data_IF_614934188722
#
_entry.id   IF_614934188722
#
_cell.length_a   1.000
_cell.length_b   1.000
_cell.length_c   1.000
_cell.angle_alpha   90.00
_cell.angle_beta   90.00
_cell.angle_gamma   90.00
#
_symmetry.space_group_name_H-M   'P 1'
#
loop_
_entity.id
_entity.type
_entity.pdbx_description
1 polymer ?
#
# COMPACT_ATOMS: atom_id res chain seq x y z
N UNK A 1 13.61 28.44 -54.73
CA UNK A 1 12.49 27.82 -53.97
C UNK A 1 13.00 27.61 -52.91
N UNK A 2 12.60 28.18 -51.58
CA UNK A 2 12.90 28.18 -50.20
C UNK A 2 12.10 26.97 -49.75
N UNK A 3 12.81 25.53 -49.37
CA UNK A 3 12.27 24.82 -48.96
C UNK A 3 12.17 24.52 -47.28
N UNK A 4 11.44 25.16 -46.60
CA UNK A 4 11.07 25.39 -44.99
C UNK A 4 10.84 23.44 -44.25
N UNK A 5 12.20 23.55 -44.00
CA UNK A 5 12.22 22.42 -42.80
C UNK A 5 10.85 22.66 -41.53
N UNK A 6 10.03 22.21 -41.25
CA UNK A 6 9.21 22.26 -40.13
C UNK A 6 9.92 20.84 -39.55
N UNK A 7 10.38 21.18 -38.36
CA UNK A 7 11.05 20.37 -37.31
C UNK A 7 9.79 20.13 -36.16
N UNK A 8 9.21 18.81 -36.54
CA UNK A 8 8.34 18.45 -35.71
C UNK A 8 8.77 18.16 -34.83
N UNK A 9 8.70 18.82 -33.41
CA UNK A 9 8.81 18.61 -31.81
C UNK A 9 7.94 17.12 -31.60
N UNK A 10 8.33 16.49 -31.72
CA UNK A 10 8.15 14.85 -31.43
C UNK A 10 8.01 14.92 -29.49
N UNK A 11 6.50 16.29 -28.68
CA UNK A 11 6.43 15.86 -27.18
C UNK A 11 6.47 14.21 -26.76
N UNK A 12 7.61 13.91 -26.35
CA UNK A 12 8.26 12.58 -25.51
C UNK A 12 6.65 12.68 -24.90
N UNK A 13 5.45 11.90 -25.20
CA UNK A 13 4.80 11.76 -23.69
C UNK A 13 5.88 11.27 -22.55
N UNK A 14 6.01 11.71 -21.33
CA UNK A 14 6.38 11.42 -20.01
C UNK A 14 5.55 10.36 -19.85
N UNK A 15 6.31 9.55 -19.53
CA UNK A 15 5.09 7.59 -19.04
C UNK A 15 4.66 8.56 -17.59
N UNK A 16 3.84 8.47 -17.34
CA UNK A 16 3.26 8.92 -16.00
C UNK A 16 3.52 8.19 -14.76
N UNK A 17 3.80 8.17 -14.01
CA UNK A 17 4.04 7.08 -12.67
C UNK A 17 2.78 7.12 -11.98
N UNK A 18 2.47 6.26 -11.63
CA UNK A 18 0.85 5.21 -11.07
C UNK A 18 0.01 6.43 -11.81
N UNK A 19 -0.12 6.33 -12.63
CA UNK A 19 -1.09 7.18 -13.85
C UNK A 19 -1.31 8.46 -13.53
N UNK A 20 -0.19 9.38 -13.53
CA UNK A 20 0.23 10.84 -12.71
C UNK A 20 1.35 11.32 -13.02
N UNK A 21 1.09 12.33 -14.57
CA UNK A 21 2.63 12.68 -14.36
C UNK A 21 2.99 13.45 -13.20
N UNK A 22 2.02 14.41 -13.22
CA UNK A 22 2.66 14.92 -11.70
C UNK A 22 3.50 14.10 -10.38
N UNK A 23 3.18 13.16 -10.51
CA UNK A 23 3.89 12.45 -9.41
C UNK A 23 5.44 11.48 -10.01
N UNK A 24 5.66 11.72 -10.83
CA UNK A 24 7.20 11.98 -11.39
C UNK A 24 8.06 12.55 -10.73
N UNK A 25 7.54 13.86 -10.26
CA UNK A 25 8.88 14.40 -9.50
C UNK A 25 8.74 14.17 -8.32
N UNK A 26 7.76 14.05 -7.56
CA UNK A 26 7.17 13.60 -6.19
C UNK A 26 8.27 12.72 -5.16
N UNK A 27 8.74 12.73 -4.32
CA UNK A 27 9.15 11.92 -3.66
C UNK A 27 8.30 11.06 -2.97
N UNK A 28 8.61 9.80 -2.52
CA UNK A 28 7.32 8.69 -2.28
C UNK A 28 6.86 8.96 -1.29
N UNK A 29 7.89 9.52 -0.49
CA UNK A 29 7.63 9.93 1.21
C UNK A 29 6.80 11.08 0.81
N UNK A 30 6.31 11.30 -0.07
CA UNK A 30 5.11 12.76 -0.17
C UNK A 30 4.26 12.54 -1.02
N UNK A 31 3.60 11.42 -1.02
CA UNK A 31 2.69 10.88 -1.76
C UNK A 31 1.16 10.27 -0.99
N UNK A 32 0.20 10.47 -0.75
CA UNK A 32 -0.89 10.12 -0.29
C UNK A 32 -0.98 8.87 -1.05
N UNK A 33 -1.20 7.25 -0.91
CA UNK A 33 -2.02 6.63 -1.35
C UNK A 33 -2.82 6.18 -0.88
N UNK A 34 -3.79 5.84 -1.28
CA UNK A 34 -4.75 4.63 -1.15
C UNK A 34 -4.34 3.03 -1.39
N UNK A 35 -4.18 2.63 0.11
CA UNK A 35 -4.11 1.18 0.21
C UNK A 35 -4.67 0.31 0.44
N UNK A 36 -5.11 -1.31 0.27
CA UNK A 36 -6.11 -2.03 0.83
C UNK A 36 -5.58 -2.73 1.75
N UNK A 37 -5.95 -2.41 2.71
CA UNK A 37 -6.13 -3.72 4.20
C UNK A 37 -5.86 -5.05 3.93
N UNK A 38 -5.79 -5.88 4.27
CA UNK A 38 -5.92 -7.39 4.06
C UNK A 38 -6.14 -7.74 2.50
N UNK A 39 -5.18 -7.07 1.16
CA UNK A 39 -5.91 -6.98 0.19
C UNK A 39 -6.03 -9.08 -0.74
N UNK A 40 -5.25 -9.86 -0.09
CA UNK A 40 -5.36 -10.70 -0.38
C UNK A 40 -6.65 -11.53 0.41
N UNK A 41 -7.53 -11.53 1.15
CA UNK A 41 -8.28 -12.05 1.47
C UNK A 41 -10.23 -11.32 0.49
N UNK A 42 -10.02 -11.43 -0.49
CA UNK A 42 -11.09 -11.38 -1.59
C UNK A 42 -12.21 -12.75 -1.57
N UNK A 43 -13.43 -11.95 -1.51
CA UNK A 43 -14.85 -12.80 -1.21
C UNK A 43 -15.82 -11.70 -0.71
N UNK A 44 -17.25 -12.48 -0.65
CA UNK A 44 -18.14 -12.01 -0.15
C UNK A 44 -18.29 -12.22 1.38
N UNK A 45 -17.52 -13.17 2.36
CA UNK A 45 -17.98 -13.96 3.58
C UNK A 45 -17.30 -12.97 4.74
N UNK A 46 -17.94 -12.25 5.98
CA UNK A 46 -17.60 -11.53 6.76
C UNK A 46 -16.54 -11.22 7.34
N UNK A 47 -15.68 -12.37 6.87
CA UNK A 47 -13.98 -11.80 6.77
C UNK A 47 -12.84 -11.59 6.40
N UNK A 48 -13.93 -12.12 4.96
CA UNK A 48 -12.95 -11.06 3.63
C UNK A 48 -13.20 -9.20 3.99
N UNK A 49 -11.96 -8.95 3.65
CA UNK A 49 -11.88 -7.65 3.68
C UNK A 49 -11.93 -7.08 1.88
N UNK A 50 -11.90 -7.21 0.95
CA UNK A 50 -11.91 -7.02 -0.92
C UNK A 50 -12.99 -7.96 -1.42
N UNK A 51 -13.89 -6.85 -1.93
CA UNK A 51 -14.45 -8.00 -3.15
C UNK A 51 -13.96 -8.18 -4.46
N UNK A 52 -12.93 -7.62 -4.90
CA UNK A 52 -12.21 -7.72 -6.15
C UNK A 52 -10.69 -8.21 -6.22
N UNK A 53 -10.25 -8.93 -6.96
CA UNK A 53 -8.85 -9.58 -7.21
C UNK A 53 -7.91 -8.51 -6.80
N UNK A 54 -6.26 -9.36 -6.48
CA UNK A 54 -5.64 -8.55 -6.12
C UNK A 54 -5.17 -7.05 -7.86
N UNK A 55 -5.43 -7.98 -8.71
CA UNK A 55 -5.06 -7.43 -10.14
C UNK A 55 -6.21 -6.55 -10.65
N UNK A 56 -7.25 -6.86 -9.91
CA UNK A 56 -8.50 -5.50 -10.19
C UNK A 56 -7.80 -4.33 -8.99
N UNK A 57 -7.98 -4.84 -8.02
CA UNK A 57 -7.15 -3.63 -6.74
C UNK A 57 -6.26 -2.38 -7.74
N UNK A 58 -5.47 -3.26 -8.16
CA UNK A 58 -4.22 -2.56 -8.95
C UNK A 58 -5.05 -1.41 -9.96
N UNK A 59 -6.08 -2.82 -10.70
CA UNK A 59 -6.70 -1.51 -11.99
C UNK A 59 -7.42 -0.74 -11.55
N UNK A 60 -7.71 -1.10 -10.28
CA UNK A 60 -8.69 0.52 -9.66
C UNK A 60 -7.84 1.26 -9.59
N UNK A 61 -6.25 1.58 -9.08
CA UNK A 61 -5.58 2.58 -8.69
C UNK A 61 -4.94 2.77 -7.42
N UNK A 62 -5.15 1.59 -6.77
CA UNK A 62 -4.30 0.66 -5.28
C UNK A 62 -3.15 0.88 -5.63
N UNK A 63 -2.13 1.13 -5.07
CA UNK A 63 -0.73 1.10 -5.10
C UNK A 63 0.14 0.90 -3.89
N UNK A 64 -0.52 0.78 -2.65
CA UNK A 64 -0.19 0.12 -1.63
C UNK A 64 -1.00 -1.47 -1.00
N UNK A 65 -0.73 -2.21 -0.72
CA UNK A 65 -0.93 -3.81 -0.68
C UNK A 65 -0.77 -4.17 0.64
N UNK A 66 -1.49 -4.25 1.72
CA UNK A 66 -1.21 -4.76 2.79
C UNK A 66 -1.46 -6.26 2.95
N UNK A 67 -1.00 -7.31 3.77
CA UNK A 67 -1.98 -8.49 3.86
C UNK A 67 -1.08 -9.59 4.81
N UNK A 68 -2.05 -10.16 5.43
CA UNK A 68 -1.55 -11.17 6.40
C UNK A 68 -0.49 -12.59 6.31
N UNK A 69 0.36 -12.80 6.38
CA UNK A 69 0.75 -14.17 6.39
C UNK A 69 1.44 -15.21 7.46
N UNK A 70 1.08 -16.16 7.19
CA UNK A 70 0.99 -17.39 8.78
C UNK A 70 1.72 -18.45 7.71
N UNK A 71 2.22 -19.23 9.05
CA UNK A 71 2.92 -20.69 8.70
C UNK A 71 1.79 -21.87 8.79
N UNK A 72 2.09 -22.36 7.73
CA UNK A 72 1.10 -23.61 7.70
C UNK A 72 2.04 -25.13 7.12
N UNK A 73 2.20 -25.90 7.88
CA UNK A 73 3.16 -26.94 8.10
C UNK A 73 4.46 -26.89 7.37
N UNK A 74 4.81 -25.37 7.45
CA UNK A 74 6.00 -24.93 7.33
C UNK A 74 6.19 -24.11 6.35
N UNK A 75 5.07 -24.02 5.19
CA UNK A 75 5.29 -23.29 3.81
C UNK A 75 4.11 -21.20 4.23
N UNK A 76 4.58 -20.67 3.60
CA UNK A 76 3.82 -19.21 3.78
C UNK A 76 2.45 -19.07 3.27
N UNK A 77 1.68 -19.30 4.08
CA UNK A 77 0.21 -19.06 3.41
C UNK A 77 -0.78 -17.34 3.90
N UNK A 78 -1.05 -16.60 2.99
CA UNK A 78 -1.92 -15.75 2.84
C UNK A 78 -2.98 -16.18 4.42
N UNK A 79 -2.94 -15.97 5.44
CA UNK A 79 -4.28 -16.56 6.05
C UNK A 79 -4.61 -15.06 7.44
N UNK A 80 -5.86 -15.06 6.91
CA UNK A 80 -6.59 -13.89 7.68
C UNK A 80 -6.54 -14.56 9.18
N UNK A 81 -6.10 -13.94 10.55
CA UNK A 81 -6.49 -14.50 11.56
C UNK A 81 -5.85 -15.74 11.97
N UNK A 82 -6.53 -16.91 11.22
CA UNK A 82 -6.11 -18.03 11.20
C UNK A 82 -6.26 -18.98 9.98
N UNK A 83 -5.14 -19.90 9.48
CA UNK A 83 -5.40 -20.46 7.88
C UNK A 83 -6.65 -21.43 8.16
N UNK A 84 -7.45 -21.69 9.28
CA UNK A 84 -8.52 -22.67 9.32
C UNK A 84 -9.77 -21.63 9.14
N UNK A 85 -9.83 -20.32 9.12
CA UNK A 85 -11.38 -19.29 8.98
C UNK A 85 -10.62 -18.94 7.59
N UNK A 86 -9.54 -18.25 7.44
CA UNK A 86 -9.72 -17.93 5.80
C UNK A 86 -8.12 -18.26 5.64
N UNK A 87 -8.35 -18.63 4.24
CA UNK A 87 -6.76 -19.16 3.77
C UNK A 87 -6.61 -18.69 2.11
N UNK A 88 -6.19 -17.55 1.27
CA UNK A 88 -6.30 -17.27 0.10
C UNK A 88 -5.18 -18.05 -0.94
N UNK A 89 -4.41 -18.77 0.27
CA UNK A 89 -3.35 -19.87 -0.79
C UNK A 89 -1.66 -19.24 -0.32
N UNK A 90 -0.98 -19.93 -1.19
CA UNK A 90 0.41 -19.48 -0.75
C UNK A 90 1.14 -18.35 -1.43
N UNK A 91 1.57 -17.39 -0.32
CA UNK A 91 2.03 -16.16 -0.65
C UNK A 91 3.00 -15.80 -2.05
N UNK A 92 3.70 -17.14 -2.47
CA UNK A 92 4.12 -17.31 -4.23
C UNK A 92 2.45 -16.53 -5.41
N UNK A 93 1.75 -17.61 -4.77
CA UNK A 93 0.25 -17.22 -6.00
C UNK A 93 0.19 -15.32 -5.70
N UNK A 94 0.15 -15.19 -4.57
CA UNK A 94 -0.06 -13.69 -4.20
C UNK A 94 0.53 -12.61 -4.91
N UNK A 95 2.08 -12.91 -4.91
CA UNK A 95 3.15 -12.24 -5.46
C UNK A 95 3.53 -12.56 -6.70
N UNK A 96 3.31 -13.83 -7.57
CA UNK A 96 3.13 -14.23 -8.87
C UNK A 96 1.72 -13.03 -9.65
N UNK A 97 0.71 -12.86 -8.88
CA UNK A 97 -0.40 -12.26 -9.56
C UNK A 97 0.06 -10.90 -9.83
N UNK A 98 0.91 -10.06 -8.57
CA UNK A 98 1.33 -8.82 -8.52
C UNK A 98 2.53 -8.67 -9.77
N UNK A 99 3.49 -9.57 -9.91
CA UNK A 99 4.44 -9.22 -10.74
C UNK A 99 3.70 -9.83 -12.32
N UNK A 100 2.54 -10.60 -12.33
CA UNK A 100 2.10 -10.44 -13.43
C UNK A 100 1.83 -9.40 -13.71
N UNK A 101 0.81 -8.24 -13.11
CA UNK A 101 0.66 -6.88 -13.16
C UNK A 101 1.54 -6.59 -13.38
N UNK A 102 2.57 -6.13 -12.91
CA UNK A 102 3.68 -5.29 -12.64
C UNK A 102 3.97 -5.25 -14.28
N UNK A 103 4.10 -6.36 -15.29
CA UNK A 103 4.88 -6.69 -16.23
C UNK A 103 3.94 -6.29 -17.12
N UNK A 104 2.77 -5.82 -16.93
CA UNK A 104 1.99 -5.43 -18.25
C UNK A 104 1.68 -3.71 -18.47
N UNK A 105 2.15 -3.00 -17.03
CA UNK A 105 2.03 -1.65 -16.51
C UNK A 105 3.59 -1.23 -16.14
N UNK A 106 4.39 -0.64 -17.05
CA UNK A 106 6.21 -0.84 -16.92
C UNK A 106 5.82 0.66 -16.58
N UNK A 107 5.45 1.76 -15.91
CA UNK A 107 5.29 2.75 -15.15
C UNK A 107 4.60 2.97 -14.39
N UNK A 108 4.52 1.90 -13.79
CA UNK A 108 3.40 1.73 -12.08
C UNK A 108 4.45 0.80 -11.03
N UNK A 109 4.21 1.59 -9.63
CA UNK A 109 4.86 0.97 -8.58
C UNK A 109 3.96 0.47 -7.55
N UNK A 110 4.65 -0.65 -7.05
CA UNK A 110 3.60 -1.18 -6.02
C UNK A 110 4.69 -1.35 -4.87
N UNK A 111 3.75 -1.05 -3.59
CA UNK A 111 4.44 -1.52 -2.54
C UNK A 111 3.62 -2.46 -1.42
N UNK A 112 4.06 -3.40 -1.11
CA UNK A 112 3.54 -4.42 -0.55
C UNK A 112 4.12 -4.68 0.96
N UNK A 113 3.08 -4.03 2.02
CA UNK A 113 3.03 -4.46 3.43
C UNK A 113 2.47 -5.89 3.55
N UNK A 114 4.02 -6.61 4.22
CA UNK A 114 3.54 -7.88 4.72
C UNK A 114 3.65 -8.23 6.25
N UNK A 115 2.74 -9.00 6.91
CA UNK A 115 2.43 -9.38 8.28
C UNK A 115 3.66 -10.57 8.65
N UNK A 116 4.38 -11.29 9.64
CA UNK A 116 5.19 -11.98 9.80
C UNK A 116 5.21 -12.54 11.70
N UNK A 117 3.92 -12.58 11.98
CA UNK A 117 3.33 -13.03 13.51
C UNK A 117 4.25 -13.85 13.92
N UNK A 118 3.91 -14.74 13.29
CA UNK A 118 4.62 -16.23 13.12
C UNK A 118 6.27 -16.51 13.05
N UNK A 119 7.00 -15.55 13.12
CA UNK A 119 8.31 -15.29 12.95
C UNK A 119 8.99 -16.30 12.20
N UNK A 120 8.81 -16.46 10.86
CA UNK A 120 8.84 -17.40 9.77
C UNK A 120 10.59 -16.77 9.32
N UNK A 121 11.19 -17.57 9.08
CA UNK A 121 12.89 -17.33 8.56
C UNK A 121 12.79 -16.23 7.70
N UNK A 122 13.09 -15.39 7.10
CA UNK A 122 13.07 -13.90 6.00
C UNK A 122 13.81 -14.41 4.64
N UNK A 123 14.25 -15.26 4.61
CA UNK A 123 14.95 -16.23 3.81
C UNK A 123 14.14 -17.01 2.93
N UNK A 124 12.45 -17.54 3.00
CA UNK A 124 11.47 -18.13 3.20
C UNK A 124 10.77 -17.01 2.24
N UNK A 125 10.68 -15.75 2.60
CA UNK A 125 9.62 -14.74 2.05
C UNK A 125 10.68 -14.29 0.83
N UNK A 126 12.52 -14.17 0.96
CA UNK A 126 13.29 -13.97 -0.18
C UNK A 126 12.81 -15.35 -1.26
N UNK A 127 12.80 -16.77 -0.73
CA UNK A 127 12.67 -17.30 -1.68
C UNK A 127 11.41 -17.01 -2.78
N UNK A 128 10.07 -16.74 -1.77
CA UNK A 128 8.91 -16.29 -2.42
C UNK A 128 9.45 -15.30 -2.95
N UNK A 129 9.80 -14.33 -3.27
CA UNK A 129 9.99 -13.10 -4.52
C UNK A 129 10.85 -13.40 -5.43
N UNK A 130 11.52 -14.19 -5.12
CA UNK A 130 12.42 -15.01 -5.92
C UNK A 130 11.47 -15.50 -7.37
N UNK A 131 11.29 -16.64 -6.85
CA UNK A 131 10.30 -17.62 -7.37
C UNK A 131 9.42 -16.67 -8.00
N UNK A 132 8.42 -15.65 -7.67
CA UNK A 132 7.64 -14.81 -7.86
C UNK A 132 7.86 -13.92 -9.30
N UNK A 133 9.52 -13.70 -9.32
CA UNK A 133 10.34 -12.89 -10.67
C UNK A 133 10.19 -11.26 -9.99
N UNK A 134 9.58 -11.29 -8.62
CA UNK A 134 10.17 -9.91 -7.85
C UNK A 134 11.68 -9.03 -7.30
N UNK A 135 11.63 -10.05 -7.32
CA UNK A 135 13.74 -9.92 -6.76
C UNK A 135 14.58 -8.97 -7.54
N UNK A 136 14.28 -9.38 -8.41
CA UNK A 136 15.18 -8.23 -9.43
C UNK A 136 15.04 -5.98 -9.62
N UNK A 137 13.44 -6.17 -9.43
CA UNK A 137 12.60 -5.01 -9.62
C UNK A 137 11.94 -4.01 -8.31
N UNK A 138 12.87 -4.95 -7.16
CA UNK A 138 12.74 -4.41 -5.91
C UNK A 138 13.59 -3.79 -5.31
N UNK A 139 13.13 -2.58 -4.44
CA UNK A 139 13.78 -1.21 -4.00
C UNK A 139 15.06 -1.88 -2.82
N UNK A 140 16.56 -1.75 -3.12
CA UNK A 140 17.23 -1.80 -1.95
C UNK A 140 18.30 -0.73 -1.33
N UNK A 141 17.34 0.32 -0.75
CA UNK A 141 18.49 1.08 -0.43
C UNK A 141 19.98 0.98 0.46
N UNK A 142 20.72 1.72 0.07
CA UNK A 142 22.20 1.74 0.66
C UNK A 142 22.35 1.96 2.41
N UNK A 143 20.90 2.53 2.51
CA UNK A 143 21.08 3.07 4.01
C UNK A 143 19.72 3.13 4.68
N UNK A 144 19.80 3.04 5.64
CA UNK A 144 17.61 3.47 6.29
C UNK A 144 17.97 5.01 5.88
N UNK A 145 16.83 5.44 5.43
CA UNK A 145 16.58 6.87 4.85
C UNK A 145 15.58 7.40 5.91
N UNK A 146 16.36 8.67 5.76
CA UNK A 146 14.82 9.62 6.60
C UNK A 146 14.13 9.85 5.56
N UNK A 147 12.86 10.39 6.03
CA UNK A 147 11.83 10.87 5.21
C UNK A 147 11.98 11.44 3.90
N UNK A 148 13.13 12.99 3.93
CA UNK A 148 13.84 13.36 3.27
C UNK A 148 14.50 12.90 2.42
N UNK A 149 14.91 11.48 2.40
CA UNK A 149 15.60 11.08 1.72
C UNK A 149 15.41 9.82 0.55
N UNK A 150 13.92 9.84 0.32
CA UNK A 150 13.28 9.04 -0.71
C UNK A 150 13.29 9.46 -1.52
N UNK A 151 13.94 8.87 -2.73
CA UNK A 151 13.95 9.07 -3.90
C UNK A 151 12.18 9.44 -4.56
N UNK A 152 12.57 10.51 -5.71
CA UNK A 152 11.26 10.33 -6.09
C UNK A 152 10.86 9.24 -7.00
N UNK A 153 9.40 9.30 -7.40
CA UNK A 153 8.91 8.00 -8.38
C UNK A 153 9.58 7.70 -9.56
N UNK A 154 10.15 9.10 -10.41
CA UNK A 154 10.75 8.71 -11.63
C UNK A 154 12.16 8.68 -11.95
N UNK A 155 13.23 8.77 -10.17
CA UNK A 155 14.52 7.80 -9.73
C UNK A 155 14.04 6.53 -9.47
N UNK A 156 12.92 5.98 -8.71
CA UNK A 156 12.69 5.04 -8.92
C UNK A 156 12.82 4.13 -10.01
N UNK A 157 12.12 4.59 -11.13
CA UNK A 157 11.65 3.94 -12.43
C UNK A 157 13.06 3.71 -13.13
N UNK A 158 13.86 5.38 -12.66
CA UNK A 158 15.11 4.94 -13.77
C UNK A 158 15.91 3.75 -13.37
N UNK A 159 15.96 3.49 -11.83
CA UNK A 159 16.69 2.55 -11.23
C UNK A 159 16.47 1.04 -11.79
N UNK A 160 15.42 1.08 -12.31
CA UNK A 160 14.21 0.26 -12.70
C UNK A 160 13.30 -0.65 -11.43
N UNK A 161 13.51 -0.09 -10.18
CA UNK A 161 12.92 -0.19 -9.15
C UNK A 161 11.30 -0.07 -9.82
N UNK A 162 10.56 -1.15 -8.90
CA UNK A 162 8.91 -1.45 -9.38
C UNK A 162 7.98 -1.49 -8.35
N UNK A 163 9.26 -2.05 -7.45
CA UNK A 163 8.35 -2.82 -5.80
C UNK A 163 9.11 -2.23 -4.62
N UNK A 164 8.21 -2.00 -3.35
CA UNK A 164 8.86 -1.67 -2.14
C UNK A 164 8.30 -2.42 -1.70
N UNK A 165 9.05 -3.02 -0.56
CA UNK A 165 8.71 -4.21 0.45
C UNK A 165 8.87 -3.54 1.89
N UNK A 166 7.43 -4.08 2.60
CA UNK A 166 7.92 -3.71 4.14
C UNK A 166 7.22 -4.89 4.66
N UNK A 167 7.54 -5.34 5.78
CA UNK A 167 7.25 -6.60 6.70
C UNK A 167 6.90 -5.99 8.21
N UNK A 168 6.26 -5.84 8.81
CA UNK A 168 6.00 -5.74 10.24
C UNK A 168 6.73 -6.01 11.32
N UNK A 169 7.30 -7.21 11.46
CA UNK A 169 7.40 -8.24 12.74
C UNK A 169 8.96 -9.11 12.19
N UNK A 170 9.96 -9.77 12.83
CA UNK A 170 10.46 -10.19 12.65
C UNK A 170 11.59 -10.36 11.09
N UNK A 171 11.73 -9.09 10.71
CA UNK A 171 12.78 -9.14 9.20
C UNK A 171 13.70 -8.58 10.36
N UNK A 172 15.01 -8.86 8.72
CA UNK A 172 16.32 -9.13 9.58
C UNK A 172 17.04 -8.99 8.00
N UNK A 173 17.07 -7.29 7.50
CA UNK A 173 17.79 -6.70 6.55
C UNK A 173 19.56 -7.13 5.97
N UNK A 174 19.76 -7.53 7.12
CA UNK A 174 20.88 -8.23 7.24
C UNK A 174 21.28 -9.58 6.80
N UNK A 175 20.29 -10.42 6.39
CA UNK A 175 20.00 -11.20 5.09
C UNK A 175 19.31 -11.20 3.98
N UNK A 176 18.27 -10.12 3.82
CA UNK A 176 17.09 -9.77 2.82
C UNK A 176 17.32 -8.44 2.76
N UNK A 177 18.08 -7.22 2.51
CA UNK A 177 18.12 -6.19 2.30
C UNK A 177 17.04 -5.12 1.32
N UNK A 178 16.09 -5.93 0.96
CA UNK A 178 15.01 -5.31 0.61
C UNK A 178 13.69 -5.73 1.37
N UNK A 179 14.03 -6.38 2.05
CA UNK A 179 12.59 -6.46 2.71
C UNK A 179 12.79 -5.31 3.97
N UNK A 180 12.36 -4.29 3.97
CA UNK A 180 12.26 -3.16 4.91
C UNK A 180 11.72 -3.41 6.20
N UNK A 181 11.94 -2.90 7.52
CA UNK A 181 11.55 -2.90 8.83
C UNK A 181 10.17 -2.19 8.76
N UNK A 182 9.03 -2.17 8.61
CA UNK A 182 8.03 -0.95 8.53
C UNK A 182 8.71 -0.22 9.44
N UNK A 183 8.44 -0.56 11.05
CA UNK A 183 8.61 0.36 11.85
C UNK A 183 9.70 1.58 12.19
N UNK A 184 10.67 0.93 11.29
CA UNK A 184 11.77 2.07 10.76
C UNK A 184 11.43 3.29 10.19
N UNK A 185 10.49 3.20 9.14
CA UNK A 185 9.92 4.36 8.22
C UNK A 185 8.30 4.42 8.34
N UNK A 186 7.27 3.94 9.30
CA UNK A 186 6.37 3.82 9.27
C UNK A 186 5.75 3.95 10.79
N UNK A 187 4.68 4.82 10.93
CA UNK A 187 4.10 4.80 12.29
C UNK A 187 1.93 4.38 11.80
N UNK A 188 1.79 4.00 12.37
CA UNK A 188 0.20 3.51 12.55
C UNK A 188 -0.56 3.93 13.54
N UNK A 189 -1.92 4.59 12.71
CA UNK A 189 -3.18 4.75 13.66
C UNK A 189 -3.86 3.08 14.29
N UNK A 190 -4.60 3.37 15.47
CA UNK A 190 -5.26 1.98 15.60
C UNK A 190 -5.84 1.48 14.03
N UNK A 191 -6.16 0.25 14.64
CA UNK A 191 -6.74 -0.65 13.47
C UNK A 191 -7.63 -1.41 13.45
N UNK A 192 -8.37 -1.17 15.02
CA UNK A 192 -9.31 -1.84 15.63
C UNK A 192 -10.97 -0.85 15.84
N UNK A 193 -11.03 0.30 14.89
CA UNK A 193 -12.05 1.65 15.21
C UNK A 193 -13.11 1.05 14.90
N UNK A 194 -14.29 1.06 16.11
CA UNK A 194 -15.60 1.06 15.64
C UNK A 194 -16.58 2.43 16.13
N UNK A 195 -15.80 3.49 15.96
CA UNK A 195 -16.26 4.36 15.71
C UNK A 195 -16.35 5.04 14.20
N UNK A 196 -17.88 5.16 13.74
CA UNK A 196 -17.20 5.90 11.98
C UNK A 196 -17.44 6.97 12.15
N UNK A 197 -17.23 8.13 13.21
CA UNK A 197 -16.30 9.04 12.80
C UNK A 197 -15.01 9.38 12.77
N UNK A 198 -14.16 8.02 13.39
CA UNK A 198 -12.39 7.58 13.04
C UNK A 198 -11.90 9.14 14.15
N UNK A 199 -12.04 9.14 15.28
CA UNK A 199 -11.89 10.28 15.75
C UNK A 199 -10.73 10.63 16.35
N UNK A 200 -9.26 9.55 15.44
CA UNK A 200 -7.96 9.77 16.61
C UNK A 200 -7.20 9.37 15.44
N UNK A 201 -6.22 10.62 15.55
CA UNK A 201 -4.89 9.89 14.60
C UNK A 201 -3.77 9.92 15.81
N UNK A 202 -3.64 8.82 16.47
CA UNK A 202 -2.60 8.65 17.51
C UNK A 202 -1.83 7.54 16.77
N UNK A 203 -0.47 7.66 17.47
CA UNK A 203 0.18 6.69 17.21
C UNK A 203 -0.17 5.85 17.79
N UNK A 204 -0.43 4.23 17.28
CA UNK A 204 -0.38 2.96 17.85
C UNK A 204 0.64 2.25 17.92
N UNK A 205 1.51 1.86 16.60
CA UNK A 205 2.33 1.51 16.39
C UNK A 205 3.12 2.16 15.50
N UNK A 206 4.64 1.70 15.86
CA UNK A 206 5.22 1.23 17.34
C UNK A 206 5.00 2.24 18.56
N UNK A 207 4.94 2.22 19.31
CA UNK A 207 4.48 2.47 20.88
C UNK A 207 5.10 3.67 21.17
N UNK A 208 6.65 3.57 20.49
CA UNK A 208 7.50 5.17 20.36
C UNK A 208 7.72 5.72 18.70
N UNK A 209 6.56 5.24 18.04
CA UNK A 209 6.92 5.96 16.61
C UNK A 209 6.70 7.38 16.66
N UNK A 210 7.64 8.12 15.99
CA UNK A 210 7.61 9.47 16.00
C UNK A 210 7.52 10.00 14.52
N UNK A 211 5.72 10.47 14.87
CA UNK A 211 4.93 11.18 13.40
C UNK A 211 5.56 12.33 13.02
N UNK A 212 6.40 12.78 13.55
CA UNK A 212 7.52 14.00 12.83
C UNK A 212 8.25 13.47 11.42
N UNK A 213 8.68 12.15 11.66
CA UNK A 213 9.82 12.08 11.32
C UNK A 213 9.37 10.39 10.89
N UNK A 214 8.90 10.22 10.66
CA UNK A 214 8.03 8.62 10.31
C UNK A 214 7.12 9.19 8.90
N UNK A 215 7.04 8.25 8.05
CA UNK A 215 5.85 8.07 7.63
C UNK A 215 4.47 7.73 7.91
N UNK A 216 3.31 7.90 7.67
CA UNK A 216 2.15 7.89 8.31
C UNK A 216 1.12 6.27 7.54
N UNK A 217 0.72 5.49 8.58
CA UNK A 217 -0.30 4.49 7.64
C UNK A 217 -1.43 4.79 8.74
N UNK A 218 -2.49 5.62 7.97
CA UNK A 218 -3.76 5.79 8.49
C UNK A 218 -4.80 4.37 8.55
N UNK A 219 -5.10 3.66 9.46
CA UNK A 219 -5.84 2.60 9.54
C UNK A 219 -7.67 3.19 9.18
N UNK A 220 -7.95 3.41 8.26
CA UNK A 220 -9.12 3.74 7.78
C UNK A 220 -10.70 2.79 7.40
N UNK A 221 -10.44 1.54 8.98
CA UNK A 221 -11.26 0.71 8.41
C UNK A 221 -12.30 0.43 9.57
N UNK A 222 -14.18 0.66 9.48
CA UNK A 222 -14.62 0.37 10.54
C UNK A 222 -14.73 -1.18 10.67
N UNK A 223 -14.69 -1.27 11.99
CA UNK A 223 -14.99 -2.41 12.41
C UNK A 223 -16.55 -2.19 13.48
N UNK A 224 -17.44 -3.48 13.33
CA UNK A 224 -18.39 -3.51 14.27
C UNK A 224 -18.19 -5.10 15.46
N UNK A 225 -18.57 -4.33 17.08
CA UNK A 225 -18.36 -5.43 17.62
C UNK A 225 -19.58 -6.48 17.82
N UNK A 226 -19.55 -7.33 17.71
CA UNK A 226 -20.68 -8.51 17.79
C UNK A 226 -20.71 -9.51 19.05
N UNK A 227 -20.81 -9.21 20.10
CA UNK A 227 -20.58 -10.09 21.51
C UNK A 227 -19.09 -10.22 21.84
N UNK A 228 -18.50 -9.10 21.49
CA UNK A 228 -16.75 -9.42 21.78
C UNK A 228 -15.98 -9.88 20.41
N UNK A 229 -16.60 -10.07 19.62
CA UNK A 229 -16.01 -10.10 18.28
C UNK A 229 -15.91 -9.15 17.52
N UNK A 230 -14.90 -8.16 17.25
CA UNK A 230 -14.06 -7.26 15.82
C UNK A 230 -14.35 -8.14 14.76
N UNK A 231 -15.30 -7.55 13.92
CA UNK A 231 -15.32 -7.91 12.53
C UNK A 231 -15.29 -6.60 11.47
N UNK A 232 -15.06 -6.59 10.28
CA UNK A 232 -15.31 -5.55 9.37
C UNK A 232 -16.84 -5.15 9.13
N UNK A 233 -16.83 -3.41 9.23
CA UNK A 233 -18.00 -3.16 8.99
C UNK A 233 -18.75 -3.06 7.83
N UNK A 234 -19.23 -4.08 6.71
CA UNK A 234 -18.99 -4.18 5.28
C UNK A 234 -20.57 -3.31 4.93
N UNK A 235 -21.18 -2.63 6.04
CA UNK A 235 -22.63 -2.21 5.52
C UNK A 235 -22.46 -0.57 5.58
N UNK A 236 -21.26 -0.31 6.31
CA UNK A 236 -21.30 1.38 6.43
C UNK A 236 -20.12 1.62 5.52
N UNK A 237 -19.16 0.50 4.75
CA UNK A 237 -18.32 0.32 3.71
C UNK A 237 -18.45 2.18 2.97
N UNK A 238 -19.55 1.98 1.62
CA UNK A 238 -19.78 3.36 1.52
C UNK A 238 -19.68 4.59 1.53
N UNK A 239 -19.91 4.85 3.02
CA UNK A 239 -19.74 5.57 3.76
C UNK A 239 -18.30 6.12 4.68
N UNK A 240 -17.72 4.91 4.80
CA UNK A 240 -16.57 4.99 5.01
C UNK A 240 -15.21 5.29 4.49
N UNK A 241 -15.67 4.79 2.97
CA UNK A 241 -15.30 4.65 2.10
C UNK A 241 -15.33 6.47 1.13
N UNK A 242 -15.81 7.35 1.65
CA UNK A 242 -16.43 8.14 1.46
C UNK A 242 -14.99 9.05 0.99
N UNK A 243 -14.98 10.44 -0.01
CA UNK A 243 -13.75 11.27 0.16
C UNK A 243 -14.02 12.20 1.24
N UNK A 244 -15.23 12.31 2.33
CA UNK A 244 -15.62 13.01 3.15
C UNK A 244 -15.03 11.80 4.44
N UNK A 245 -15.38 11.32 4.61
CA UNK A 245 -14.44 10.27 5.74
C UNK A 245 -13.58 10.50 5.64
N UNK A 246 -12.73 9.87 4.79
CA UNK A 246 -11.24 9.67 4.17
C UNK A 246 -10.43 11.35 4.69
N UNK A 247 -11.15 12.44 3.87
CA UNK A 247 -10.34 13.73 4.33
C UNK A 247 -10.58 13.90 5.57
N UNK A 248 -11.67 13.89 6.48
CA UNK A 248 -11.78 13.90 7.69
C UNK A 248 -10.86 13.74 8.71
N UNK A 249 -10.42 12.14 8.50
CA UNK A 249 -9.15 11.81 9.59
C UNK A 249 -7.87 12.21 8.90
N UNK A 250 -8.12 12.33 7.93
CA UNK A 250 -6.58 13.11 7.36
C UNK A 250 -6.31 14.24 7.70
N UNK A 251 -7.75 15.39 7.72
CA UNK A 251 -7.44 16.59 8.06
C UNK A 251 -6.74 16.57 9.79
N UNK A 252 -7.11 15.62 10.49
CA UNK A 252 -7.34 15.12 11.94
C UNK A 252 -5.70 14.91 12.27
N UNK A 253 -4.86 13.87 11.27
CA UNK A 253 -3.71 13.78 11.31
C UNK A 253 -2.97 14.85 11.24
N UNK A 254 -3.26 15.84 9.91
CA UNK A 254 -2.35 16.41 9.51
C UNK A 254 -2.32 18.25 10.64
N UNK A 255 -3.84 18.45 11.06
CA UNK A 255 -3.66 19.11 12.19
C UNK A 255 -3.25 18.21 13.71
N UNK A 256 -2.97 17.23 13.70
CA UNK A 256 -1.97 16.30 14.85
C UNK A 256 -0.68 16.73 14.61
N UNK A 257 0.08 16.58 13.47
CA UNK A 257 1.07 16.35 13.33
C UNK A 257 1.85 17.13 12.45
N UNK A 258 0.93 17.78 11.57
CA UNK A 258 1.76 18.81 10.62
C UNK A 258 1.84 18.55 8.99
N UNK A 259 1.16 17.38 8.80
CA UNK A 259 1.33 16.34 7.80
C UNK A 259 0.16 15.44 7.86
N UNK A 260 -0.03 15.22 6.02
CA UNK A 260 -0.80 14.09 6.03
C UNK A 260 -0.43 12.29 5.84
N UNK A 261 -1.28 11.51 6.23
CA UNK A 261 -0.24 10.27 6.31
C UNK A 261 -0.15 9.59 4.65
N UNK A 262 0.66 9.00 5.06
CA UNK A 262 1.09 8.57 3.12
C UNK A 262 0.81 7.56 2.81
N UNK A 263 -0.29 6.94 3.52
CA UNK A 263 -1.43 5.43 3.22
C UNK A 263 -2.36 5.80 4.21
N UNK A 264 -3.61 5.39 3.47
CA UNK A 264 -4.70 5.14 4.18
C UNK A 264 -5.15 3.87 3.48
N UNK A 265 -5.37 2.98 4.72
CA UNK A 265 -5.66 1.64 4.35
C UNK A 265 -7.54 1.29 4.39
N UNK A 266 -7.69 0.57 3.97
CA UNK A 266 -9.25 0.54 3.32
C UNK A 266 -9.47 -0.73 3.05
N UNK A 267 -10.83 -1.31 3.68
CA UNK A 267 -11.55 -2.50 3.47
C UNK A 267 -12.46 -1.91 2.05
N UNK A 268 -12.50 -3.23 0.96
CA UNK A 268 -13.83 -3.43 0.15
C UNK A 268 -13.17 -1.68 -0.81
N UNK A 269 -11.73 -1.78 -0.99
CA UNK A 269 -11.99 0.10 -2.07
C UNK A 269 -12.13 0.12 -2.94
N UNK A 270 -12.77 -0.69 -3.57
CA UNK A 270 -13.58 -0.72 -5.05
C UNK A 270 -14.84 0.17 -4.55
N UNK A 271 -16.06 0.34 -3.49
CA UNK A 271 -17.03 0.67 -2.69
C UNK A 271 -16.54 2.03 -2.03
N UNK A 272 -17.13 3.09 -2.53
CA UNK A 272 -17.11 4.41 -2.41
C UNK A 272 -16.35 5.39 -3.07
N UNK A 273 -15.68 6.14 -2.99
CA UNK A 273 -15.15 7.60 -3.63
C UNK A 273 -12.99 7.37 -3.02
N UNK A 274 -12.55 5.94 -3.06
CA UNK A 274 -11.63 5.78 -2.57
C UNK A 274 -10.41 6.61 -3.52
N UNK A 275 -10.39 6.90 -4.61
CA UNK A 275 -9.76 6.60 -5.80
C UNK A 275 -9.81 8.40 -5.90
N UNK A 276 -11.46 9.25 -5.75
CA UNK A 276 -11.30 10.81 -5.84
C UNK A 276 -10.65 11.10 -4.64
N UNK A 277 -10.87 10.48 -3.39
CA UNK A 277 -9.69 11.27 -2.36
C UNK A 277 -9.01 10.75 -2.43
N UNK A 278 -7.80 9.99 -3.08
CA UNK A 278 -6.44 10.12 -3.22
C UNK A 278 -5.94 11.16 -4.46
N UNK A 279 -7.19 11.14 -5.16
CA UNK A 279 -6.81 12.61 -6.42
C UNK A 279 -6.50 13.92 -5.50
N UNK A 280 -7.61 14.43 -4.53
CA UNK A 280 -8.06 15.73 -4.24
C UNK A 280 -6.46 15.76 -2.82
N UNK A 281 -6.55 14.24 -2.47
CA UNK A 281 -5.40 14.63 -0.96
C UNK A 281 -3.81 14.54 -1.37
N UNK A 282 -3.72 14.41 -2.78
CA UNK A 282 -2.77 14.59 -3.95
C UNK A 282 -2.82 15.45 -4.56
N UNK A 283 -3.45 16.43 -4.90
CA UNK A 283 -3.78 17.60 -5.76
C UNK A 283 -3.77 17.18 -6.81
N UNK A 284 -3.99 16.72 -7.85
CA UNK A 284 -4.14 15.77 -8.71
C UNK A 284 -4.73 16.13 -9.59
N UNK A 285 -5.04 16.55 -11.32
CA UNK A 285 -6.26 16.52 -11.90
C UNK A 285 -6.70 15.66 -12.10
N UNK A 286 -8.07 15.68 -11.89
CA UNK A 286 -9.13 14.20 -12.28
C UNK A 286 -8.58 13.97 -13.58
N UNK A 287 -8.37 12.51 -14.13
CA UNK A 287 -8.28 12.00 -15.82
C UNK A 287 -9.81 12.02 -15.63
N UNK A 288 -10.31 13.59 -16.64
CA UNK A 288 -11.35 13.44 -17.30
C UNK A 288 -11.57 12.19 -18.58
N UNK A 289 -12.18 10.88 -17.98
CA UNK A 289 -12.76 9.93 -19.16
C UNK A 289 -13.22 10.50 -20.36
#
# INVERSE_FOLDING_TARGET
MRVSFVSAFATAAFAACNGHDELCGRKYSNITFIGTHNSAFVGELPFNNQYISVSEQLNFGVRFLQAQTQDKNGDIQMCHTHCWQLNAGPLHNYLAEISGWIGKNPYEFVTILLTNVDALPIEKFDEAFSSAGLKDIVFRPKKRLSRDEWPTLQELLDDGTRVIVFMDYNMDESKVDYILDEFDYFWETPFGETDPSFPTCKVDRPEKGDPTVLMGIMNHMLNHDLLGVVMPDQIQTEKTNSEYSIQKQVDLCESSWGRRPNVVLLDWVNVGEAMDAQISLNGLRGSHS
#
